data_IF_726532243028
#
_entry.id   IF_726532243028
#
_cell.length_a   1.000
_cell.length_b   1.000
_cell.length_c   1.000
_cell.angle_alpha   90.00
_cell.angle_beta   90.00
_cell.angle_gamma   90.00
#
_symmetry.space_group_name_H-M   'P 1'
#
loop_
_entity.id
_entity.type
_entity.pdbx_description
1 polymer ?
#
# COMPACT_ATOMS: atom_id res chain seq x y z
N UNK A 1 -16.66 -18.06 27.45
CA UNK A 1 -15.91 -16.91 28.15
C UNK A 1 -15.12 -15.82 27.19
N UNK A 2 -15.62 -14.89 27.05
CA UNK A 2 -14.47 -13.58 26.02
C UNK A 2 -12.90 -13.84 26.73
N UNK A 3 -12.01 -13.85 26.17
CA UNK A 3 -10.86 -14.00 26.13
C UNK A 3 -10.38 -12.88 26.62
N UNK A 4 -9.63 -12.11 27.63
CA UNK A 4 -9.43 -10.92 28.21
C UNK A 4 -7.85 -10.74 27.66
N UNK A 5 -8.12 -9.14 27.19
CA UNK A 5 -6.65 -8.86 26.65
C UNK A 5 -6.47 -7.52 27.20
N UNK A 6 -5.07 -7.09 28.07
CA UNK A 6 -5.02 -5.53 28.21
C UNK A 6 -5.35 -4.44 26.99
N UNK A 7 -4.84 -4.78 25.51
CA UNK A 7 -4.62 -4.27 24.32
C UNK A 7 -5.38 -5.25 23.10
N UNK A 8 -6.36 -4.73 22.40
CA UNK A 8 -6.48 -5.51 20.99
C UNK A 8 -6.50 -4.65 20.13
N UNK A 9 -5.01 -4.67 18.97
CA UNK A 9 -5.03 -3.95 18.29
C UNK A 9 -6.22 -4.77 16.49
N UNK A 10 -6.21 -3.67 15.39
CA UNK A 10 -7.53 -4.17 14.72
C UNK A 10 -6.54 -3.53 13.16
N UNK A 11 -5.71 -4.32 12.77
CA UNK A 11 -4.55 -4.63 11.58
C UNK A 11 -3.58 -4.76 11.83
N UNK A 12 -3.10 -5.78 10.95
CA UNK A 12 -1.37 -6.06 11.55
C UNK A 12 -0.12 -5.05 10.42
N UNK A 13 -0.35 -4.02 10.18
CA UNK A 13 -0.04 -3.22 9.15
C UNK A 13 1.13 -2.77 10.16
N UNK A 14 2.11 -2.03 9.05
CA UNK A 14 3.24 -0.91 10.19
C UNK A 14 3.04 -0.15 11.06
N UNK A 15 1.66 0.19 11.65
CA UNK A 15 1.22 1.04 12.81
C UNK A 15 0.81 -0.34 14.25
N UNK A 16 0.10 -1.14 13.33
CA UNK A 16 -0.46 -2.02 14.41
C UNK A 16 0.34 -3.28 14.54
N UNK A 17 1.65 -4.16 14.12
CA UNK A 17 2.38 -4.80 14.75
C UNK A 17 3.51 -3.88 15.34
N UNK A 18 4.06 -2.98 14.87
CA UNK A 18 4.67 -2.19 15.83
C UNK A 18 4.66 -1.99 17.50
N UNK A 19 3.12 -1.61 17.16
CA UNK A 19 2.35 -1.02 18.50
C UNK A 19 2.15 -2.58 19.45
N UNK A 20 2.16 -3.74 18.69
CA UNK A 20 1.89 -4.88 19.58
C UNK A 20 2.86 -5.29 20.27
N UNK A 21 4.07 -4.88 19.15
CA UNK A 21 5.49 -5.54 19.72
C UNK A 21 5.79 -4.52 21.03
N UNK A 22 5.48 -3.11 20.96
CA UNK A 22 6.28 -2.36 21.88
C UNK A 22 5.37 -2.53 23.09
N UNK A 23 4.06 -3.11 23.17
CA UNK A 23 2.97 -3.36 24.38
C UNK A 23 3.27 -4.50 24.93
N UNK A 24 3.78 -5.56 24.20
CA UNK A 24 4.22 -7.04 25.01
C UNK A 24 5.84 -6.49 25.49
N UNK A 25 6.31 -5.80 24.81
CA UNK A 25 7.36 -5.33 25.78
C UNK A 25 7.59 -4.67 26.62
N UNK A 26 6.40 -3.96 27.19
CA UNK A 26 5.61 -3.38 28.27
C UNK A 26 4.88 -3.88 29.39
N UNK A 27 4.99 -5.66 28.78
CA UNK A 27 4.26 -6.61 29.37
C UNK A 27 2.52 -6.90 29.41
N UNK A 28 2.50 -6.19 28.32
CA UNK A 28 0.84 -5.97 28.32
C UNK A 28 0.18 -7.45 27.87
N UNK A 29 -0.53 -8.13 27.72
CA UNK A 29 -1.51 -9.02 27.02
C UNK A 29 -2.12 -8.89 25.60
N UNK A 30 -1.35 -8.75 24.78
CA UNK A 30 -2.05 -8.10 23.38
C UNK A 30 -2.77 -8.98 22.91
N UNK A 31 -3.65 -8.96 21.78
CA UNK A 31 -4.17 -9.83 20.50
C UNK A 31 -4.51 -8.94 19.60
N UNK A 32 -3.79 -9.37 18.37
CA UNK A 32 -4.01 -8.18 17.06
C UNK A 32 -4.53 -9.01 15.82
N UNK A 33 -5.34 -8.39 15.23
CA UNK A 33 -6.44 -8.55 14.56
C UNK A 33 -5.61 -8.43 13.51
N UNK A 34 -6.46 -9.69 12.41
CA UNK A 34 -6.04 -9.05 10.80
C UNK A 34 -6.39 -9.88 9.97
N UNK A 35 -6.97 -9.36 9.25
CA UNK A 35 -8.15 -10.10 7.99
C UNK A 35 -7.05 -10.62 6.60
N UNK A 36 -6.11 -10.07 6.73
CA UNK A 36 -5.25 -10.59 5.08
C UNK A 36 -4.97 -12.21 5.64
N UNK A 37 -4.37 -12.84 4.84
CA UNK A 37 -4.23 -14.11 5.26
C UNK A 37 -2.26 -14.02 5.92
N UNK A 38 -2.05 -12.89 5.89
CA UNK A 38 -0.56 -12.45 6.40
C UNK A 38 -0.54 -11.45 7.00
N UNK A 39 -0.10 -11.46 8.38
CA UNK A 39 0.29 -10.00 8.93
C UNK A 39 1.62 -9.20 7.78
N UNK A 40 1.02 -7.82 8.25
CA UNK A 40 2.47 -7.07 7.82
C UNK A 40 1.49 -6.10 6.77
N UNK A 41 0.13 -6.47 6.68
CA UNK A 41 -0.74 -5.62 5.87
C UNK A 41 -0.33 -4.96 4.61
N UNK A 42 -0.47 -3.75 4.25
CA UNK A 42 -0.45 -3.13 2.67
C UNK A 42 1.44 -2.98 2.67
N UNK A 43 2.28 -2.83 4.01
CA UNK A 43 3.66 -2.40 3.76
C UNK A 43 4.09 -3.53 3.05
N UNK A 44 4.40 -4.36 3.56
CA UNK A 44 4.99 -6.02 3.38
C UNK A 44 4.70 -6.53 2.21
N UNK A 45 3.28 -6.90 2.31
CA UNK A 45 2.53 -7.56 0.92
C UNK A 45 2.81 -7.24 -0.05
N UNK A 46 2.00 -6.14 -0.42
CA UNK A 46 1.61 -5.09 -1.78
C UNK A 46 1.72 -3.85 -1.77
N UNK A 47 3.13 -3.46 -0.92
CA UNK A 47 3.73 -2.13 -1.25
C UNK A 47 4.90 -1.79 -0.91
N UNK A 48 5.69 -1.17 -0.01
CA UNK A 48 7.02 -0.83 0.78
C UNK A 48 7.91 -1.89 0.25
N UNK A 49 7.49 -3.72 0.81
CA UNK A 49 8.69 -4.46 0.47
C UNK A 49 8.84 -4.93 -0.83
N UNK A 50 7.15 -5.21 -1.95
CA UNK A 50 7.54 -5.79 -2.76
C UNK A 50 7.76 -4.74 -3.70
N UNK A 51 7.42 -3.14 -4.18
CA UNK A 51 8.21 -2.08 -4.74
C UNK A 51 9.50 -2.26 -4.35
N UNK A 52 10.00 -1.97 -3.44
CA UNK A 52 11.76 -2.13 -2.93
C UNK A 52 12.13 -3.47 -3.66
N UNK A 53 12.42 -4.61 -3.70
CA UNK A 53 12.68 -5.69 -4.59
C UNK A 53 12.51 -5.82 -6.16
N UNK A 54 11.48 -4.93 -6.45
CA UNK A 54 11.32 -4.66 -7.86
C UNK A 54 12.34 -2.91 -7.44
N UNK A 55 12.35 -2.11 -7.33
CA UNK A 55 12.89 -1.35 -7.58
C UNK A 55 14.99 -1.81 -7.22
N UNK A 56 14.90 -2.59 -6.76
CA UNK A 56 16.36 -2.92 -6.49
C UNK A 56 16.64 -3.80 -8.12
N UNK A 57 16.10 -4.73 -8.59
CA UNK A 57 16.22 -5.21 -9.45
C UNK A 57 16.53 -4.15 -10.98
N UNK A 58 15.54 -2.97 -10.83
CA UNK A 58 15.83 -2.08 -12.48
C UNK A 58 16.81 -1.05 -11.70
N UNK A 59 17.18 -1.31 -10.85
CA UNK A 59 18.22 0.04 -10.26
C UNK A 59 19.37 -0.79 -10.98
N UNK A 60 19.36 -2.48 -10.94
CA UNK A 60 20.73 -2.71 -11.50
C UNK A 60 20.54 -2.94 -12.72
N UNK A 61 19.40 -2.34 -13.86
CA UNK A 61 19.51 -2.56 -14.94
C UNK A 61 19.89 -1.02 -15.28
N UNK A 62 19.66 0.34 -14.60
CA UNK A 62 20.16 1.67 -14.88
C UNK A 62 22.02 1.16 -14.34
N UNK A 63 22.45 0.71 -13.71
CA UNK A 63 23.97 0.36 -13.21
C UNK A 63 24.46 0.03 -14.19
N UNK A 64 23.75 -0.99 -14.79
CA UNK A 64 24.58 -1.26 -16.66
C UNK A 64 24.63 -0.68 -17.57
N UNK A 65 23.44 -0.15 -17.42
CA UNK A 65 23.04 1.39 -19.07
C UNK A 65 24.25 2.42 -18.74
N UNK A 66 24.76 2.37 -17.36
CA UNK A 66 25.63 3.52 -16.75
C UNK A 66 27.15 2.80 -16.55
N UNK A 67 27.68 2.03 -17.02
CA UNK A 67 28.62 1.41 -16.78
C UNK A 67 29.29 2.06 -17.61
N UNK A 68 29.20 1.93 -18.89
CA UNK A 68 29.72 3.01 -20.28
C UNK A 68 30.46 4.38 -19.45
N UNK A 69 29.81 4.61 -18.86
CA UNK A 69 30.87 6.24 -17.96
C UNK A 69 32.26 5.79 -17.40
N UNK A 70 32.02 4.54 -16.79
CA UNK A 70 33.23 4.89 -15.89
C UNK A 70 33.85 3.65 -16.62
N UNK A 71 33.98 3.46 -18.01
CA UNK A 71 34.84 2.38 -19.02
C UNK A 71 34.61 1.03 -18.66
N UNK A 72 33.48 0.55 -18.10
CA UNK A 72 32.92 -0.92 -17.89
C UNK A 72 32.01 -1.23 -19.64
N UNK A 73 32.20 -2.11 -20.21
CA UNK A 73 31.22 -2.49 -21.37
C UNK A 73 30.69 -3.82 -20.56
N UNK A 74 29.30 -3.37 -20.79
CA UNK A 74 28.33 -4.11 -20.20
C UNK A 74 27.17 -4.24 -21.05
N UNK A 75 26.07 -5.00 -21.12
CA UNK A 75 24.73 -5.01 -21.84
C UNK A 75 23.74 -5.78 -20.94
N UNK A 76 22.21 -5.29 -20.82
CA UNK A 76 21.11 -5.57 -20.55
C UNK A 76 20.89 -6.80 -21.92
N UNK A 77 20.45 -7.93 -21.76
CA UNK A 77 19.95 -8.70 -22.85
C UNK A 77 18.68 -9.06 -23.11
N UNK A 78 17.83 -8.94 -21.46
CA UNK A 78 16.33 -9.00 -21.50
C UNK A 78 16.11 -9.04 -19.57
N UNK A 79 14.84 -9.43 -19.39
CA UNK A 79 14.11 -9.25 -18.19
C UNK A 79 13.80 -10.58 -17.89
N UNK A 80 13.92 -11.53 -17.32
CA UNK A 80 13.45 -12.53 -17.04
C UNK A 80 12.12 -12.51 -16.08
N UNK A 81 11.08 -11.82 -16.55
CA UNK A 81 10.07 -11.38 -15.03
C UNK A 81 9.54 -12.94 -13.95
N UNK A 82 9.81 -13.80 -14.97
CA UNK A 82 9.44 -14.78 -14.00
C UNK A 82 10.14 -14.85 -13.01
N UNK A 83 11.74 -15.42 -12.82
CA UNK A 83 13.09 -15.15 -11.60
C UNK A 83 12.17 -13.39 -11.22
N UNK A 84 12.33 -12.95 -11.62
CA UNK A 84 11.42 -11.21 -10.89
C UNK A 84 10.57 -11.65 -10.28
N UNK A 85 9.72 -11.96 -10.61
CA UNK A 85 8.16 -12.09 -9.61
C UNK A 85 8.70 -13.21 -8.26
N UNK A 86 9.46 -14.08 -8.57
CA UNK A 86 10.12 -15.28 -7.77
C UNK A 86 10.83 -14.63 -6.81
N UNK A 87 11.72 -13.37 -7.28
CA UNK A 87 12.66 -12.96 -6.29
C UNK A 87 11.73 -12.20 -5.23
N UNK A 88 11.02 -11.31 -5.77
CA UNK A 88 9.97 -10.10 -5.02
C UNK A 88 8.90 -10.84 -4.07
N UNK A 89 8.76 -12.22 -4.52
CA UNK A 89 7.37 -13.23 -3.78
C UNK A 89 8.75 -13.59 -2.67
N UNK A 90 10.03 -14.39 -2.78
CA UNK A 90 10.51 -14.63 -1.74
C UNK A 90 11.14 -13.73 -0.20
N UNK A 91 11.16 -12.21 -1.31
CA UNK A 91 11.90 -11.53 -0.51
C UNK A 91 10.62 -10.76 0.91
N UNK A 92 9.26 -11.20 -0.18
CA UNK A 92 7.90 -10.94 0.59
C UNK A 92 7.90 -12.18 1.94
N UNK A 93 7.70 -12.83 1.43
CA UNK A 93 7.71 -14.44 2.09
C UNK A 93 8.33 -14.23 3.29
N UNK A 94 9.88 -14.04 3.32
CA UNK A 94 11.04 -13.56 4.00
C UNK A 94 10.63 -12.84 5.70
N UNK A 95 10.09 -11.96 4.65
CA UNK A 95 9.66 -10.36 5.94
C UNK A 95 8.54 -10.82 6.35
N UNK A 96 7.40 -10.94 5.98
CA UNK A 96 6.50 -12.20 6.73
C UNK A 96 6.47 -12.73 7.82
N UNK A 97 7.11 -13.92 6.92
CA UNK A 97 7.72 -14.83 8.00
C UNK A 97 8.14 -14.64 9.22
N UNK A 98 9.39 -13.66 9.04
CA UNK A 98 10.45 -12.90 10.60
C UNK A 98 9.05 -12.28 11.41
N UNK A 99 8.26 -11.27 10.81
CA UNK A 99 7.17 -11.12 11.23
C UNK A 99 6.22 -11.34 12.31
N UNK A 100 6.11 -12.96 11.45
CA UNK A 100 5.04 -13.80 12.04
C UNK A 100 5.90 -14.62 13.30
N UNK A 101 6.93 -14.50 13.13
CA UNK A 101 7.92 -15.56 13.97
C UNK A 101 8.39 -14.93 14.90
N UNK A 102 8.36 -13.31 14.95
CA UNK A 102 8.76 -12.20 16.20
C UNK A 102 7.53 -11.71 17.28
N UNK A 103 6.31 -12.06 16.49
CA UNK A 103 4.97 -11.49 16.77
C UNK A 103 4.74 -13.07 18.34
N UNK A 104 4.92 -14.43 17.45
CA UNK A 104 4.77 -15.64 18.20
C UNK A 104 5.87 -15.71 19.22
N UNK A 105 7.30 -15.29 19.45
CA UNK A 105 7.98 -15.18 20.09
C UNK A 105 7.68 -14.09 21.51
N UNK A 106 7.30 -12.86 21.23
CA UNK A 106 6.42 -11.95 22.26
C UNK A 106 5.41 -12.50 22.50
N UNK A 107 4.72 -13.39 22.79
CA UNK A 107 3.19 -14.11 23.06
C UNK A 107 2.11 -13.20 22.90
N UNK A 108 2.48 -12.70 21.25
CA UNK A 108 0.96 -11.94 21.00
C UNK A 108 0.00 -12.78 20.13
N UNK A 109 -0.83 -12.73 20.67
CA UNK A 109 -2.13 -13.68 19.99
C UNK A 109 -2.47 -12.88 18.60
N UNK A 110 -2.52 -13.60 17.51
CA UNK A 110 -2.63 -13.24 16.55
C UNK A 110 -4.22 -13.89 15.82
N UNK A 111 -5.04 -13.40 15.84
CA UNK A 111 -6.40 -13.61 14.79
C UNK A 111 -6.55 -13.15 13.72
N UNK A 112 -6.63 -14.44 12.54
CA UNK A 112 -6.99 -14.44 10.94
C UNK A 112 -8.44 -13.96 11.42
N UNK A 113 -9.11 -12.60 11.55
CA UNK A 113 -10.58 -12.02 11.31
C UNK A 113 -10.72 -11.04 11.03
N UNK A 114 -12.00 -10.88 10.80
CA UNK A 114 -12.68 -9.22 10.54
C UNK A 114 -13.52 -8.81 12.33
N UNK A 115 -12.85 -7.34 12.72
CA UNK A 115 -13.29 -7.39 13.76
C UNK A 115 -14.07 -5.97 14.01
N UNK A 116 -15.29 -6.03 15.01
CA UNK A 116 -15.83 -4.70 14.86
C UNK A 116 -16.56 -4.57 16.40
N UNK A 117 -16.60 -3.46 16.62
CA UNK A 117 -16.69 -3.02 17.82
C UNK A 117 -17.66 -1.70 17.83
N UNK A 118 -17.78 -0.91 18.96
CA UNK A 118 -18.60 -0.13 19.29
C UNK A 118 -18.02 0.71 20.15
N UNK A 119 -17.40 1.63 20.29
CA UNK A 119 -16.86 2.45 21.39
C UNK A 119 -17.85 3.60 21.90
N UNK A 120 -18.51 3.46 22.93
CA UNK A 120 -19.25 3.82 24.01
C UNK A 120 -18.43 5.20 24.90
N UNK A 121 -18.69 6.54 24.15
CA UNK A 121 -18.51 7.43 24.66
C UNK A 121 -18.93 7.88 26.13
N UNK A 122 -19.56 7.48 26.40
CA UNK A 122 -20.36 7.82 27.28
C UNK A 122 -19.81 6.76 28.97
N UNK A 123 -18.99 6.12 28.41
CA UNK A 123 -18.48 4.88 29.38
C UNK A 123 -17.70 5.33 30.27
N UNK A 124 -17.68 5.33 31.61
CA UNK A 124 -16.38 5.51 32.11
C UNK A 124 -15.07 4.46 31.88
N UNK A 125 -14.17 5.68 31.83
CA UNK A 125 -12.46 5.01 31.01
C UNK A 125 -12.13 3.64 31.10
N UNK A 126 -13.01 3.02 32.49
CA UNK A 126 -12.20 1.94 33.53
C UNK A 126 -12.87 0.59 32.65
N UNK A 127 -13.90 0.97 31.79
CA UNK A 127 -14.45 -0.12 30.88
C UNK A 127 -13.83 -0.63 30.06
N UNK A 128 -14.41 -1.93 29.96
CA UNK A 128 -13.82 -2.72 28.83
C UNK A 128 -14.36 -2.83 27.36
N UNK A 129 -14.03 -2.74 26.54
CA UNK A 129 -14.77 -2.68 25.24
C UNK A 129 -14.80 -4.24 24.78
N UNK A 130 -15.78 -4.40 24.39
CA UNK A 130 -15.89 -6.08 23.47
C UNK A 130 -15.67 -6.07 21.93
N UNK A 131 -15.08 -6.61 21.33
CA UNK A 131 -14.48 -6.63 20.16
C UNK A 131 -14.77 -7.71 19.28
N UNK A 132 -16.04 -8.08 18.43
CA UNK A 132 -16.44 -9.39 17.95
C UNK A 132 -15.62 -9.62 16.55
N UNK A 133 -15.54 -10.42 16.91
CA UNK A 133 -14.73 -10.78 15.41
C UNK A 133 -15.65 -12.30 14.82
N UNK A 134 -15.48 -11.77 13.61
CA UNK A 134 -16.42 -12.77 12.45
C UNK A 134 -14.89 -13.20 11.55
N UNK A 135 -15.28 -14.48 11.02
CA UNK A 135 -14.11 -15.43 9.76
C UNK A 135 -13.52 -14.27 8.55
N UNK A 136 -12.41 -14.13 7.87
CA UNK A 136 -12.42 -13.22 7.03
C UNK A 136 -13.02 -13.78 5.52
N UNK A 137 -13.31 -13.14 4.62
CA UNK A 137 -14.26 -13.59 3.76
C UNK A 137 -14.23 -14.94 2.42
N UNK A 138 -12.82 -15.44 3.23
CA UNK A 138 -12.45 -16.41 2.42
C UNK A 138 -12.06 -17.76 3.39
N UNK A 139 -12.62 -17.38 4.50
CA UNK A 139 -12.66 -18.77 5.76
C UNK A 139 -14.24 -18.93 6.09
N UNK A 140 -14.50 -20.19 6.98
CA UNK A 140 -15.52 -20.46 7.60
C UNK A 140 -15.32 -20.05 9.17
N UNK A 141 -14.23 -20.17 9.06
CA UNK A 141 -13.85 -20.30 10.95
C UNK A 141 -12.38 -18.84 11.11
N UNK A 142 -12.76 -18.26 12.37
CA UNK A 142 -11.60 -17.57 12.95
C UNK A 142 -10.38 -18.29 12.82
N UNK A 143 -9.58 -18.17 12.85
CA UNK A 143 -7.86 -18.80 12.74
C UNK A 143 -7.12 -17.48 14.21
N UNK A 144 -7.24 -18.51 15.24
CA UNK A 144 -5.77 -18.32 15.72
C UNK A 144 -4.44 -18.93 15.87
N UNK A 145 -3.66 -17.63 15.53
CA UNK A 145 -2.00 -18.12 16.10
C UNK A 145 -1.42 -17.54 17.11
N UNK A 146 -1.41 -18.47 18.01
CA UNK A 146 0.05 -18.85 19.15
C UNK A 146 1.17 -18.77 18.76
N UNK A 147 1.66 -19.80 17.60
CA UNK A 147 2.44 -19.74 16.99
C UNK A 147 2.56 -19.49 15.66
N UNK A 148 3.95 -19.13 15.39
CA UNK A 148 3.90 -18.47 14.24
C UNK A 148 2.72 -18.86 12.94
N UNK A 149 3.38 -20.51 12.57
CA UNK A 149 2.75 -21.34 11.60
C UNK A 149 1.98 -22.29 11.52
N UNK A 150 1.09 -22.12 12.84
CA UNK A 150 0.40 -23.03 13.60
C UNK A 150 -1.07 -22.41 14.02
N UNK A 151 -2.08 -22.68 12.89
CA UNK A 151 -2.96 -21.94 13.70
C UNK A 151 -4.18 -22.52 13.78
N UNK A 152 -4.85 -22.59 15.15
CA UNK A 152 -5.94 -23.40 15.71
C UNK A 152 -7.42 -22.91 15.50
N UNK A 153 -8.74 -23.27 14.93
CA UNK A 153 -9.94 -22.70 14.07
C UNK A 153 -10.11 -22.44 16.02
N UNK A 154 -11.02 -21.37 15.90
CA UNK A 154 -11.53 -20.76 16.82
C UNK A 154 -12.93 -20.82 16.79
N UNK A 155 -13.87 -21.40 16.10
CA UNK A 155 -15.56 -21.34 15.31
C UNK A 155 -15.58 -20.02 14.47
N UNK A 156 -16.61 -20.09 14.34
CA UNK A 156 -17.11 -19.06 13.13
C UNK A 156 -17.86 -17.31 13.95
N UNK A 157 -17.73 -17.47 15.33
CA UNK A 157 -17.61 -16.19 15.79
C UNK A 157 -17.10 -16.34 17.13
N UNK A 158 -16.41 -14.86 18.01
CA UNK A 158 -15.97 -15.09 18.81
C UNK A 158 -15.76 -13.24 19.34
N UNK A 159 -16.04 -13.52 21.10
CA UNK A 159 -16.00 -11.79 21.21
C UNK A 159 -14.45 -11.91 22.07
N UNK A 160 -13.83 -10.89 22.23
CA UNK A 160 -12.88 -10.64 22.89
C UNK A 160 -13.25 -9.57 23.70
N UNK A 161 -12.70 -9.37 25.41
CA UNK A 161 -12.68 -8.36 25.61
C UNK A 161 -11.06 -7.26 25.84
N UNK A 162 -11.23 -6.19 25.77
CA UNK A 162 -10.23 -5.59 25.59
C UNK A 162 -10.47 -4.10 26.62
N UNK A 163 -9.34 -3.94 27.55
CA UNK A 163 -8.98 -2.44 28.15
C UNK A 163 -8.42 -1.46 27.84
N UNK A 164 -8.24 -1.72 25.74
CA UNK A 164 -7.88 -0.92 25.46
C UNK A 164 -8.04 -1.20 24.12
N UNK A 165 -8.09 -0.14 22.70
CA UNK A 165 -8.38 -0.68 21.47
C UNK A 165 -7.82 -0.06 20.64
N UNK A 166 -6.70 -0.28 19.80
CA UNK A 166 -6.55 0.67 18.50
C UNK A 166 -6.54 0.20 17.26
N UNK A 167 -6.66 1.28 16.61
CA UNK A 167 -7.38 1.04 15.27
C UNK A 167 -6.08 1.81 14.56
N UNK A 168 -5.63 0.29 13.38
CA UNK A 168 -4.63 0.36 12.68
C UNK A 168 -4.71 -0.07 11.28
N UNK A 169 -6.29 0.08 10.75
CA UNK A 169 -6.74 -0.62 10.08
C UNK A 169 -6.31 -0.24 8.77
N UNK A 170 -5.55 0.94 8.60
CA UNK A 170 -4.78 1.81 7.07
C UNK A 170 -5.36 2.29 6.26
N UNK A 171 -5.06 1.78 5.02
CA UNK A 171 -5.85 2.48 4.30
C UNK A 171 -5.57 2.11 2.66
N UNK A 172 -6.62 2.09 1.69
CA UNK A 172 -6.64 2.20 0.14
C UNK A 172 -6.22 2.87 -0.88
N UNK A 173 -6.06 1.99 -2.16
CA UNK A 173 -5.90 3.31 -2.94
C UNK A 173 -6.91 4.28 -3.31
N UNK A 174 -6.95 5.45 -3.31
CA UNK A 174 -7.79 6.35 -3.90
C UNK A 174 -8.05 6.39 -5.49
N UNK A 175 -9.20 6.17 -5.83
CA UNK A 175 -9.32 5.90 -7.10
C UNK A 175 -9.49 7.36 -7.90
N UNK A 176 -9.15 7.74 -8.97
CA UNK A 176 -9.89 8.96 -9.62
C UNK A 176 -11.43 9.00 -9.53
N UNK A 177 -12.02 10.37 -9.45
CA UNK A 177 -13.56 10.48 -9.26
C UNK A 177 -14.35 10.44 -10.35
N UNK A 178 -15.32 9.33 -10.77
CA UNK A 178 -15.99 8.81 -12.10
C UNK A 178 -15.30 7.73 -12.71
N UNK A 179 -13.73 7.57 -12.09
CA UNK A 179 -12.69 6.99 -13.15
C UNK A 179 -12.90 5.52 -12.01
N UNK A 180 -13.57 4.37 -11.71
CA UNK A 180 -13.26 3.36 -10.87
C UNK A 180 -12.10 2.53 -11.61
N UNK A 181 -11.18 1.79 -10.89
CA UNK A 181 -10.05 0.98 -11.37
C UNK A 181 -10.72 -0.30 -11.91
N UNK A 182 -10.34 -0.42 -13.30
CA UNK A 182 -10.75 -1.18 -14.46
C UNK A 182 -10.19 -1.45 -15.75
N UNK A 183 -9.85 -2.76 -15.85
CA UNK A 183 -9.15 -2.49 -17.57
C UNK A 183 -6.98 -2.43 -17.25
N UNK A 184 -7.00 -1.45 -18.01
CA UNK A 184 -5.94 -0.71 -18.27
C UNK A 184 -5.57 0.34 -16.82
N UNK A 185 -6.73 0.82 -16.13
CA UNK A 185 -6.43 1.79 -15.27
C UNK A 185 -6.36 0.90 -14.08
N UNK A 186 -5.34 0.93 -13.22
CA UNK A 186 -4.67 0.27 -12.06
C UNK A 186 -4.19 1.27 -11.04
N UNK A 187 -4.43 0.73 -9.99
CA UNK A 187 -3.96 0.87 -8.60
C UNK A 187 -2.52 0.46 -8.39
N UNK A 188 -1.58 0.80 -7.18
CA UNK A 188 -0.67 0.97 -6.85
C UNK A 188 -0.06 -1.35 -6.63
N UNK A 189 -1.10 -1.69 -5.98
CA UNK A 189 -1.60 -3.06 -5.95
C UNK A 189 -1.15 -4.10 -6.99
N UNK A 190 -1.69 -3.60 -7.67
CA UNK A 190 -2.25 -4.73 -9.60
C UNK A 190 -1.06 -4.29 -10.04
N UNK A 191 -0.34 -2.99 -9.62
CA UNK A 191 0.91 -2.46 -10.20
C UNK A 191 1.95 -3.61 -10.37
N UNK A 192 2.15 -3.88 -9.06
CA UNK A 192 3.27 -5.01 -8.32
C UNK A 192 2.68 -6.57 -9.07
N UNK A 193 1.84 -6.66 -9.63
CA UNK A 193 1.00 -7.99 -10.22
C UNK A 193 1.37 -8.20 -11.25
N UNK A 194 1.66 -7.28 -12.09
CA UNK A 194 1.85 -6.99 -13.47
C UNK A 194 3.02 -8.18 -13.99
N UNK A 195 2.60 -9.19 -14.82
CA UNK A 195 3.25 -10.36 -15.37
C UNK A 195 4.68 -10.09 -15.94
N UNK A 196 4.82 -8.17 -17.13
CA UNK A 196 6.06 -8.18 -17.49
C UNK A 196 5.62 -6.50 -17.03
N UNK A 197 6.62 -5.52 -17.20
CA UNK A 197 6.90 -3.99 -17.16
C UNK A 197 5.98 -3.91 -18.18
N UNK A 198 4.89 -2.46 -18.30
CA UNK A 198 4.35 -1.91 -19.57
C UNK A 198 5.39 -1.53 -20.39
N UNK A 199 5.21 -1.33 -21.64
CA UNK A 199 5.62 -0.84 -22.51
C UNK A 199 5.87 1.05 -22.69
N UNK A 200 4.72 1.42 -22.51
CA UNK A 200 4.31 2.41 -22.38
C UNK A 200 3.39 2.92 -20.94
N UNK A 201 3.52 3.67 -20.24
CA UNK A 201 2.35 3.75 -18.88
C UNK A 201 2.45 5.17 -18.67
N UNK A 202 0.98 6.19 -18.24
CA UNK A 202 0.91 7.05 -17.90
C UNK A 202 0.60 6.67 -15.84
N UNK A 203 1.36 7.54 -15.59
CA UNK A 203 1.16 8.03 -13.93
C UNK A 203 0.43 8.86 -13.46
N UNK A 204 -0.69 9.16 -13.17
CA UNK A 204 -1.02 9.63 -12.56
C UNK A 204 -1.21 10.16 -10.81
N UNK A 205 -0.24 11.10 -10.75
CA UNK A 205 -0.24 11.71 -9.42
C UNK A 205 1.58 12.47 -9.09
N UNK A 206 1.83 12.38 -8.29
CA UNK A 206 2.94 13.06 -8.05
C UNK A 206 3.70 12.98 -6.28
N UNK A 207 3.18 11.82 -5.79
CA UNK A 207 3.76 11.33 -4.49
C UNK A 207 4.50 10.12 -4.11
N UNK A 208 5.17 9.53 -3.47
CA UNK A 208 6.16 9.11 -3.60
C UNK A 208 5.71 7.39 -4.32
N UNK A 209 4.62 7.06 -4.20
CA UNK A 209 4.17 5.66 -5.08
C UNK A 209 4.33 6.17 -6.62
N UNK A 210 4.10 7.09 -6.89
CA UNK A 210 4.19 7.33 -8.32
C UNK A 210 5.25 7.88 -8.97
N UNK A 211 6.69 7.65 -8.26
CA UNK A 211 7.93 8.50 -8.62
C UNK A 211 8.57 6.88 -8.30
N UNK A 212 8.34 6.29 -7.39
CA UNK A 212 9.00 5.07 -7.26
C UNK A 212 8.57 4.13 -8.65
N UNK A 213 7.06 4.14 -9.04
CA UNK A 213 6.73 3.12 -10.55
C UNK A 213 7.31 4.04 -11.47
N UNK A 214 7.55 5.37 -11.75
CA UNK A 214 7.60 5.83 -12.71
C UNK A 214 9.64 5.43 -12.65
N UNK A 215 10.30 5.91 -11.64
CA UNK A 215 11.75 5.56 -11.62
C UNK A 215 11.90 3.73 -12.37
N UNK A 216 10.90 3.00 -11.40
CA UNK A 216 11.06 1.41 -11.87
C UNK A 216 10.86 1.14 -13.61
N UNK A 217 9.96 1.45 -13.66
CA UNK A 217 9.17 1.39 -14.81
C UNK A 217 10.03 1.71 -15.88
N UNK A 218 10.77 3.37 -15.79
CA UNK A 218 11.71 4.04 -16.77
C UNK A 218 13.04 3.61 -16.86
N UNK A 219 13.92 3.17 -15.84
CA UNK A 219 14.73 2.02 -15.61
C UNK A 219 15.12 1.16 -16.48
N UNK A 220 13.45 0.37 -16.09
CA UNK A 220 13.74 -0.58 -17.37
C UNK A 220 13.11 -0.88 -18.75
N UNK A 221 13.14 0.44 -19.32
CA UNK A 221 13.06 0.84 -20.46
C UNK A 221 11.52 0.95 -20.95
N UNK A 222 10.40 1.27 -20.16
CA UNK A 222 9.67 1.91 -20.69
C UNK A 222 9.02 3.39 -21.10
N UNK A 223 8.31 3.96 -21.46
CA UNK A 223 8.01 5.13 -21.69
C UNK A 223 6.72 5.40 -20.94
N UNK A 224 7.38 6.51 -19.75
CA UNK A 224 6.65 6.66 -18.58
C UNK A 224 6.53 8.28 -18.82
N UNK A 225 4.89 8.33 -18.31
CA UNK A 225 4.64 9.96 -18.16
C UNK A 225 3.64 10.05 -17.51
N UNK A 226 4.09 11.03 -16.22
CA UNK A 226 3.55 11.58 -15.00
C UNK A 226 2.99 13.00 -15.59
N UNK A 227 1.17 12.23 -15.21
CA UNK A 227 0.69 13.72 -14.97
C UNK A 227 0.72 14.12 -13.66
N UNK A 228 0.67 15.64 -13.40
CA UNK A 228 0.94 15.60 -12.20
C UNK A 228 0.08 17.67 -11.95
N UNK A 229 -1.00 17.63 -10.95
CA UNK A 229 -2.00 18.81 -10.90
C UNK A 229 -1.00 19.92 -10.08
N UNK A 230 0.06 20.10 -10.19
CA UNK A 230 0.79 21.04 -9.21
C UNK A 230 2.05 21.07 -10.22
N UNK A 231 2.73 21.98 -9.97
CA UNK A 231 4.37 22.32 -10.91
C UNK A 231 5.38 22.03 -10.26
N UNK A 232 5.34 20.72 -9.89
CA UNK A 232 6.81 20.11 -9.66
C UNK A 232 6.13 18.47 -8.62
N UNK A 233 6.71 17.62 -9.03
CA UNK A 233 6.53 16.03 -7.63
C UNK A 233 6.81 16.73 -6.48
N UNK A 234 6.15 15.80 -5.24
CA UNK A 234 6.66 15.81 -3.93
C UNK A 234 6.15 17.24 -3.68
N UNK A 235 5.10 18.36 -4.20
CA UNK A 235 4.56 19.37 -4.01
C UNK A 235 4.49 19.77 -2.30
N UNK A 236 4.09 18.66 -1.41
CA UNK A 236 3.68 18.83 0.18
C UNK A 236 5.07 18.70 0.27
N UNK A 237 5.90 18.33 0.00
CA UNK A 237 7.85 18.52 0.76
C UNK A 237 8.32 19.51 0.27
N UNK A 238 9.65 19.69 0.98
CA UNK A 238 10.58 20.04 0.75
C UNK A 238 10.82 21.20 -1.05
N UNK A 239 11.04 21.98 -1.12
CA UNK A 239 10.44 22.68 -2.73
C UNK A 239 12.35 22.37 -3.65
N UNK A 240 13.48 22.71 -2.69
CA UNK A 240 14.51 21.83 -3.33
C UNK A 240 14.21 20.56 -3.81
N UNK A 241 14.08 19.57 -2.83
CA UNK A 241 13.89 17.93 -2.94
C UNK A 241 13.05 17.81 -3.92
N UNK A 242 11.67 18.26 -4.30
CA UNK A 242 10.84 18.34 -5.20
C UNK A 242 11.24 18.77 -6.41
N UNK A 243 12.30 20.14 -6.53
CA UNK A 243 13.00 20.90 -7.59
C UNK A 243 13.89 19.62 -8.12
N UNK A 244 14.45 19.23 -7.23
CA UNK A 244 15.58 18.50 -7.75
C UNK A 244 15.57 17.01 -8.37
N UNK A 245 14.25 16.25 -8.11
CA UNK A 245 14.10 15.12 -8.64
C UNK A 245 13.12 14.77 -9.48
N UNK A 246 12.58 15.99 -9.65
CA UNK A 246 11.92 16.67 -10.87
C UNK A 246 12.93 16.52 -12.58
N UNK A 247 13.77 17.17 -11.69
CA UNK A 247 14.92 17.33 -13.47
C UNK A 247 15.79 16.09 -13.24
N UNK A 248 15.89 15.10 -11.94
CA UNK A 248 16.46 13.98 -12.51
C UNK A 248 15.69 13.00 -13.25
N UNK A 249 14.39 13.03 -13.04
CA UNK A 249 13.46 12.31 -13.53
C UNK A 249 13.53 12.46 -14.87
N UNK A 250 13.26 14.10 -15.49
CA UNK A 250 13.10 14.47 -16.93
C UNK A 250 14.57 14.14 -17.51
N UNK A 251 16.06 14.13 -16.68
CA UNK A 251 16.92 13.25 -17.26
C UNK A 251 17.12 12.01 -17.93
N UNK A 252 16.58 11.24 -16.88
CA UNK A 252 16.48 9.99 -16.99
C UNK A 252 14.59 9.59 -18.40
N UNK A 253 14.75 10.58 -18.68
CA UNK A 253 13.34 10.63 -20.17
C UNK A 253 11.95 10.28 -19.53
N UNK A 254 11.95 10.54 -18.47
CA UNK A 254 10.60 10.25 -18.02
C UNK A 254 9.62 12.04 -18.68
N UNK A 255 8.70 11.56 -19.42
CA UNK A 255 8.02 12.92 -19.63
C UNK A 255 7.06 13.18 -18.32
N UNK A 256 7.44 14.49 -17.91
CA UNK A 256 6.53 15.41 -16.81
C UNK A 256 5.69 16.08 -17.54
N UNK A 257 4.24 16.22 -17.19
CA UNK A 257 3.29 17.26 -17.61
C UNK A 257 2.85 17.93 -16.45
N UNK A 258 3.07 18.96 -16.04
CA UNK A 258 2.38 19.93 -14.87
C UNK A 258 1.29 20.57 -15.24
N UNK A 259 0.62 20.56 -14.02
CA UNK A 259 -0.37 21.58 -13.70
C UNK A 259 -1.76 21.13 -14.96
N UNK A 260 -1.67 19.91 -14.61
CA UNK A 260 -2.56 18.87 -15.28
C UNK A 260 -4.27 18.25 -14.83
N UNK A 261 -5.48 18.24 -14.55
CA UNK A 261 -5.84 17.55 -14.33
C UNK A 261 -6.56 17.05 -14.88
N UNK A 262 -6.62 15.66 -14.69
CA UNK A 262 -7.79 14.70 -15.43
C UNK A 262 -8.70 14.67 -15.49
N UNK A 263 -9.57 14.37 -16.42
CA UNK A 263 -10.61 14.70 -16.49
C UNK A 263 -11.44 13.50 -16.48
N UNK A 264 -11.21 12.20 -17.24
CA UNK A 264 -11.74 10.71 -17.84
C UNK A 264 -10.53 9.84 -18.37
N UNK A 265 -10.58 8.62 -17.84
CA UNK A 265 -9.80 7.74 -18.52
C UNK A 265 -10.73 6.85 -19.60
N UNK A 266 -10.48 6.90 -21.09
CA UNK A 266 -11.13 5.28 -21.08
C UNK A 266 -9.99 4.10 -21.10
N UNK A 267 -10.95 3.06 -20.82
CA UNK A 267 -10.27 1.75 -21.11
C UNK A 267 -10.89 0.75 -22.14
N UNK A 268 -10.91 1.42 -23.24
CA UNK A 268 -12.02 1.29 -24.07
C UNK A 268 -11.28 -0.14 -25.08
N UNK A 269 -11.95 -0.51 -26.33
CA UNK A 269 -11.44 -1.93 -26.84
C UNK A 269 -9.70 -1.80 -27.53
N UNK A 270 -9.35 -1.01 -27.52
CA UNK A 270 -7.41 -0.99 -27.66
C UNK A 270 -6.85 -1.39 -26.25
N UNK A 271 -6.08 -2.52 -25.90
CA UNK A 271 -5.27 -2.93 -24.93
C UNK A 271 -4.53 -1.63 -24.69
N UNK A 272 -4.85 -0.96 -23.47
CA UNK A 272 -4.26 0.42 -22.98
C UNK A 272 -5.32 1.11 -22.27
N UNK A 273 -4.68 2.33 -21.97
CA UNK A 273 -5.62 3.38 -21.31
C UNK A 273 -5.17 4.58 -21.73
N UNK A 274 -5.83 5.78 -22.32
CA UNK A 274 -6.21 7.29 -23.26
C UNK A 274 -6.70 7.64 -21.86
N UNK A 275 -5.59 8.54 -21.03
CA UNK A 275 -5.92 9.66 -20.12
C UNK A 275 -5.87 11.05 -20.75
N UNK A 276 -7.21 11.45 -20.26
CA UNK A 276 -7.88 12.74 -20.90
C UNK A 276 -7.52 13.71 -20.00
N UNK A 277 -6.97 14.92 -20.35
CA UNK A 277 -6.52 15.95 -19.23
C UNK A 277 -6.81 17.25 -19.62
N UNK A 278 -7.14 18.53 -18.94
CA UNK A 278 -6.91 19.64 -19.02
C UNK A 278 -5.45 20.35 -18.41
N UNK A 279 -4.81 21.38 -18.76
CA UNK A 279 -3.91 21.77 -18.53
C UNK A 279 -3.79 23.49 -18.50
N UNK A 280 -3.16 24.19 -17.25
CA UNK A 280 -3.78 25.61 -16.68
C UNK A 280 -2.97 26.21 -18.00
N UNK A 281 -3.27 26.84 -18.13
CA UNK A 281 -2.42 28.14 -19.19
C UNK A 281 -2.89 27.70 -20.94
N UNK A 282 -3.33 26.33 -20.83
CA UNK A 282 -3.73 25.62 -22.75
C UNK A 282 -5.12 25.50 -22.92
N UNK A 283 -5.85 26.29 -24.07
CA UNK A 283 -6.97 25.71 -24.35
C UNK A 283 -7.63 24.47 -24.88
N UNK A 284 -8.39 23.80 -24.52
CA UNK A 284 -9.31 22.77 -24.69
C UNK A 284 -8.30 21.36 -24.17
N UNK A 285 -9.12 20.15 -24.47
CA UNK A 285 -8.83 19.05 -23.72
C UNK A 285 -7.41 18.45 -24.81
N UNK A 286 -6.80 17.89 -23.83
CA UNK A 286 -5.71 16.73 -24.05
C UNK A 286 -5.62 15.35 -23.85
N UNK A 287 -4.92 14.58 -24.20
CA UNK A 287 -4.97 12.95 -23.93
C UNK A 287 -3.67 12.48 -24.02
N UNK A 288 -3.43 11.30 -23.58
CA UNK A 288 -1.85 10.44 -23.48
C UNK A 288 -2.57 9.57 -23.22
N UNK A 289 -1.58 8.13 -24.38
CA UNK A 289 -1.98 6.96 -24.08
C UNK A 289 -1.14 6.43 -23.32
N UNK A 290 -1.32 5.21 -22.86
CA UNK A 290 -0.25 4.14 -22.23
C UNK A 290 -0.84 2.67 -22.16
N UNK A 291 -0.22 1.99 -22.11
CA UNK A 291 -0.61 0.43 -22.11
C UNK A 291 -0.98 -0.02 -20.48
N UNK A 292 -1.12 1.10 -19.67
CA UNK A 292 -1.40 1.14 -18.39
C UNK A 292 -1.33 2.49 -18.12
N UNK A 293 -2.49 3.32 -17.49
CA UNK A 293 -2.57 3.83 -16.68
C UNK A 293 -3.10 3.50 -14.89
N UNK A 294 -1.59 4.00 -14.02
CA UNK A 294 -1.62 3.93 -12.69
C UNK A 294 -2.26 5.13 -12.29
N UNK A 295 -2.83 4.75 -10.87
CA UNK A 295 -3.55 5.59 -10.05
C UNK A 295 -2.67 6.14 -9.02
N UNK A 296 -2.00 6.85 -8.80
CA UNK A 296 -1.33 7.32 -7.23
C UNK A 296 -1.45 8.24 -6.50
N UNK A 297 -2.85 8.78 -6.72
CA UNK A 297 -3.18 10.36 -5.98
C UNK A 297 -3.18 10.62 -4.63
N UNK A 298 -3.22 9.20 -4.13
CA UNK A 298 -3.42 9.29 -2.11
C UNK A 298 -3.54 7.84 -2.54
N UNK A 299 -4.46 8.07 -0.89
CA UNK A 299 -4.88 6.85 -0.18
C UNK A 299 -6.01 7.33 0.53
N UNK A 300 -7.78 6.49 0.65
CA UNK A 300 -8.54 6.84 1.32
C UNK A 300 -8.16 6.00 3.31
N UNK A 301 -8.46 6.43 3.85
CA UNK A 301 -8.52 5.67 5.21
C UNK A 301 -9.33 4.69 5.33
N UNK A 302 -9.23 3.46 5.93
CA UNK A 302 -10.04 2.61 6.32
C UNK A 302 -10.55 2.19 7.46
N UNK A 303 -11.75 3.12 7.75
CA UNK A 303 -12.63 3.58 8.75
C UNK A 303 -14.35 2.96 8.49
N UNK A 304 -14.39 3.07 10.33
CA UNK A 304 -16.11 2.35 10.12
C UNK A 304 -16.54 3.43 10.78
N UNK A 305 -18.09 4.41 10.45
CA UNK A 305 -18.99 4.46 11.38
C UNK A 305 -19.54 4.09 12.17
N UNK A 306 -19.78 2.77 12.08
CA UNK A 306 -20.14 2.10 13.33
C UNK A 306 -19.33 1.54 14.23
N UNK A 307 -17.71 2.00 14.93
CA UNK A 307 -16.85 1.70 15.57
C UNK A 307 -17.95 3.10 16.71
N UNK A 308 -18.51 4.05 16.61
CA UNK A 308 -18.73 4.93 17.33
C UNK A 308 -17.62 5.82 17.59
N UNK A 309 -17.03 5.92 17.45
CA UNK A 309 -15.81 7.22 16.82
C UNK A 309 -15.93 8.03 16.42
N UNK A 310 -15.06 9.33 16.30
CA UNK A 310 -15.75 10.51 15.43
C UNK A 310 -14.71 10.75 14.03
N UNK A 311 -14.91 10.69 13.07
CA UNK A 311 -15.02 10.55 11.79
C UNK A 311 -14.89 11.89 11.58
N UNK A 312 -13.39 12.49 10.72
CA UNK A 312 -13.55 13.54 10.20
C UNK A 312 -13.81 13.71 8.51
N UNK A 313 -13.97 14.68 7.79
CA UNK A 313 -14.72 15.05 6.80
C UNK A 313 -13.52 14.28 5.47
N UNK A 314 -12.16 14.03 6.05
CA UNK A 314 -11.24 13.14 5.08
C UNK A 314 -11.28 11.57 5.32
N UNK A 315 -12.00 11.42 6.23
CA UNK A 315 -12.51 10.06 6.70
C UNK A 315 -11.52 9.64 7.70
N UNK A 316 -10.92 10.32 8.28
CA UNK A 316 -9.32 9.85 9.51
C UNK A 316 -10.49 9.52 10.29
N UNK A 317 -9.88 9.11 11.84
CA UNK A 317 -10.35 8.91 12.82
C UNK A 317 -9.86 10.36 14.01
N UNK A 318 -10.86 11.09 14.17
CA UNK A 318 -10.55 12.46 15.13
C UNK A 318 -9.56 11.80 16.04
N UNK A 319 -8.75 12.50 16.39
CA UNK A 319 -8.29 12.40 17.73
C UNK A 319 -8.04 13.57 18.52
N UNK A 320 -7.63 13.76 19.74
CA UNK A 320 -7.47 14.53 20.35
C UNK A 320 -5.56 14.94 20.43
N UNK A 321 -4.96 16.22 20.88
CA UNK A 321 -3.91 16.67 20.76
C UNK A 321 -2.92 16.21 21.74
#
# INVERSE_FOLDING_TARGET
MSEQFDLVIIGAGPGGYSTALRAAELGMKVALIERDATVGGTCLNRGCIPSKALITATHTIDTVHRAAELGVNASVNGIDFGTLRDYRLRVVKTMVGGLAGLLAHRGITVFRANAAFHADETAPATSNHIVHLVPSPDQSDILTYHKADVPEPSGPTMDLTATNIVIATGAKPRPLPGNPFAGALIDSTQALEVNEFPSSAVIIGAGAIALEFASMWNAAGSKVTLLIRKDRVLSAWDRRAGTTLTRELKRHGVNIITRASVTHVDTGANLGATVHYTREGQDGEQSVWGEIALVAIGRDPITDPAWGVTIDDHGHVATDA
#
